data_IF_287909416700
#
_entry.id   IF_287909416700
#
_cell.length_a   1.000
_cell.length_b   1.000
_cell.length_c   1.000
_cell.angle_alpha   90.00
_cell.angle_beta   90.00
_cell.angle_gamma   90.00
#
_symmetry.space_group_name_H-M   'P 1'
#
loop_
_entity.id
_entity.type
_entity.pdbx_description
1 polymer ?
#
# COMPACT_ATOMS: atom_id res chain seq x y z
N UNK A 1 2.50 -6.70 11.41
CA UNK A 1 1.78 -5.74 10.82
C UNK A 1 1.50 -4.03 11.03
N UNK A 2 1.39 -3.25 11.28
CA UNK A 2 1.73 -2.00 11.87
C UNK A 2 0.06 -1.11 11.38
N UNK A 3 0.02 -1.74 9.90
CA UNK A 3 -0.99 -0.65 9.23
C UNK A 3 -1.48 -1.44 8.66
N UNK A 4 -2.96 -1.52 8.65
CA UNK A 4 -3.71 -2.12 7.85
C UNK A 4 -4.57 -1.15 6.78
N UNK A 5 -5.21 -0.85 5.75
CA UNK A 5 -5.96 -0.60 5.01
C UNK A 5 -6.86 -1.27 4.62
N UNK A 6 -8.36 -1.74 5.45
CA UNK A 6 -8.64 -2.97 4.91
C UNK A 6 -9.74 -2.72 3.64
N UNK A 7 -9.91 -3.72 3.36
CA UNK A 7 -11.14 -4.21 2.04
C UNK A 7 -12.07 -3.21 2.79
N UNK A 8 -12.68 -2.63 1.33
CA UNK A 8 -13.81 -1.32 1.34
C UNK A 8 -13.48 -0.21 1.74
N UNK A 9 -12.15 0.01 2.13
CA UNK A 9 -11.80 1.65 2.29
C UNK A 9 -10.85 1.74 1.31
N UNK A 10 -10.71 3.12 1.10
CA UNK A 10 -10.51 4.26 0.19
C UNK A 10 -9.39 5.12 0.53
N UNK A 11 -8.46 5.28 0.81
CA UNK A 11 -7.66 5.88 0.79
C UNK A 11 -6.94 6.67 -0.46
N UNK A 12 -7.11 8.45 -0.21
CA UNK A 12 -6.43 9.27 -1.30
C UNK A 12 -5.69 10.38 -0.75
N UNK A 13 -4.10 10.14 -1.14
CA UNK A 13 -3.34 11.20 -0.73
C UNK A 13 -1.69 10.55 -0.57
N UNK A 14 -1.31 11.35 0.77
CA UNK A 14 0.15 10.32 0.85
C UNK A 14 -0.23 9.83 2.44
N UNK A 15 0.35 8.40 2.32
CA UNK A 15 0.37 7.76 3.78
C UNK A 15 1.92 7.48 3.83
N UNK A 16 2.09 8.19 5.28
CA UNK A 16 3.88 7.74 5.87
C UNK A 16 3.46 6.94 6.95
N UNK A 17 4.20 5.40 6.61
CA UNK A 17 4.27 4.60 7.56
C UNK A 17 5.35 4.13 8.34
N UNK A 18 5.88 4.62 9.54
CA UNK A 18 6.80 3.73 9.92
C UNK A 18 6.65 2.55 10.43
N UNK A 19 7.27 1.02 9.28
CA UNK A 19 7.35 -0.08 9.75
C UNK A 19 6.22 -0.54 8.98
N UNK A 20 5.90 -2.06 8.92
CA UNK A 20 5.17 -2.49 7.75
C UNK A 20 3.52 -1.97 7.28
N UNK A 21 2.88 -2.28 6.26
CA UNK A 21 1.65 -1.81 6.01
C UNK A 21 1.13 -3.06 5.06
N UNK A 22 0.28 -3.19 4.95
CA UNK A 22 -0.99 -3.99 4.35
C UNK A 22 -2.26 -2.95 4.08
N UNK A 23 -2.03 -3.40 2.15
CA UNK A 23 -3.04 -3.10 1.46
C UNK A 23 -4.10 -4.19 0.78
N UNK A 24 -5.45 -4.33 1.47
CA UNK A 24 -6.08 -4.68 1.12
C UNK A 24 -8.06 -4.41 1.01
N UNK A 25 -7.37 -2.95 0.73
CA UNK A 25 -8.52 -2.20 -0.30
C UNK A 25 -8.06 -1.17 -1.26
N UNK A 26 -8.15 0.01 -1.13
CA UNK A 26 -8.23 0.91 -2.67
C UNK A 26 -7.32 2.13 -2.34
N UNK A 27 -5.99 2.81 -2.84
CA UNK A 27 -5.10 3.52 -2.06
C UNK A 27 -4.57 4.52 -3.41
N UNK A 28 -5.05 5.63 -3.23
CA UNK A 28 -4.19 6.49 -4.67
C UNK A 28 -3.71 7.65 -4.31
N UNK A 29 -2.53 7.83 -4.62
CA UNK A 29 -1.54 9.07 -4.59
C UNK A 29 -0.13 8.37 -4.23
N UNK A 30 1.04 8.95 -2.97
CA UNK A 30 1.71 8.13 -2.68
C UNK A 30 1.86 7.07 -1.32
N UNK A 31 2.50 6.11 -0.98
CA UNK A 31 2.45 5.23 0.08
C UNK A 31 4.32 5.09 0.16
N UNK A 32 4.80 6.02 1.57
CA UNK A 32 6.05 6.03 1.59
C UNK A 32 6.16 5.06 3.47
N UNK A 33 6.33 4.12 2.76
CA UNK A 33 7.24 3.16 4.27
C UNK A 33 8.24 2.55 3.92
N UNK A 34 8.61 2.43 5.75
CA UNK A 34 10.47 2.61 5.90
C UNK A 34 10.40 0.90 5.79
N UNK A 35 9.68 -0.19 5.89
CA UNK A 35 10.28 -1.80 5.92
C UNK A 35 9.18 -2.15 4.85
N UNK A 36 8.35 -2.84 5.15
CA UNK A 36 7.35 -3.82 3.34
C UNK A 36 5.99 -3.11 3.45
N UNK A 37 5.67 -3.04 2.32
CA UNK A 37 4.56 -2.75 1.80
C UNK A 37 4.04 -4.30 1.08
N UNK A 38 2.66 -4.29 1.12
CA UNK A 38 2.21 -5.57 1.04
C UNK A 38 0.99 -5.52 0.39
N UNK A 39 0.81 -6.03 -0.95
CA UNK A 39 -0.91 -5.11 -1.59
C UNK A 39 -1.09 -6.75 -1.55
N UNK A 40 -2.11 -6.97 -1.00
CA UNK A 40 -3.39 -8.33 -0.65
C UNK A 40 -4.08 -8.44 -2.00
N UNK A 41 -4.89 -9.64 -2.08
CA UNK A 41 -5.14 -10.01 -3.31
C UNK A 41 -6.47 -9.24 -3.95
N UNK A 42 -7.28 -8.80 -2.94
CA UNK A 42 -8.35 -7.40 -3.01
C UNK A 42 -7.76 -6.31 -3.17
N UNK A 43 -6.67 -5.94 -2.87
CA UNK A 43 -5.92 -4.62 -2.40
C UNK A 43 -5.27 -3.88 -4.42
N UNK A 44 -5.91 -2.62 -4.34
CA UNK A 44 -5.49 -1.78 -5.70
C UNK A 44 -4.93 -0.69 -5.51
N UNK A 45 -3.97 -0.53 -5.53
CA UNK A 45 -2.96 0.37 -5.49
C UNK A 45 -3.12 1.45 -6.99
N UNK A 46 -3.35 2.69 -7.00
CA UNK A 46 -2.88 3.75 -7.84
C UNK A 46 -2.01 4.69 -7.14
N UNK A 47 -0.82 4.30 -7.21
CA UNK A 47 0.68 5.24 -6.39
C UNK A 47 1.39 5.11 -6.70
N UNK A 48 2.45 6.00 -6.45
CA UNK A 48 3.92 5.96 -5.70
C UNK A 48 4.53 5.17 -4.81
N UNK A 49 4.94 4.04 -4.70
CA UNK A 49 5.10 3.23 -3.86
C UNK A 49 6.72 3.54 -3.60
N UNK A 50 7.09 3.54 -2.25
CA UNK A 50 8.43 3.27 -1.60
C UNK A 50 8.59 2.17 -0.43
N UNK A 51 9.26 1.85 -0.14
CA UNK A 51 9.50 0.55 0.45
C UNK A 51 10.89 -0.27 0.49
N UNK A 52 11.39 -0.86 1.35
CA UNK A 52 12.05 -1.71 1.12
C UNK A 52 11.97 -3.43 0.69
N UNK A 53 10.79 -3.88 0.91
CA UNK A 53 10.03 -4.65 0.63
C UNK A 53 8.91 -4.73 -0.19
N UNK A 54 8.87 -4.84 -1.39
CA UNK A 54 7.37 -4.93 -1.89
C UNK A 54 6.83 -5.98 -2.28
N UNK A 55 5.80 -6.37 -1.46
CA UNK A 55 4.40 -7.91 -1.93
C UNK A 55 3.78 -7.53 -2.52
N UNK A 56 3.51 -8.27 -3.74
CA UNK A 56 2.15 -7.58 -4.56
C UNK A 56 1.30 -9.47 -4.62
N UNK A 57 0.43 -9.34 -4.26
CA UNK A 57 -0.59 -10.43 -4.69
C UNK A 57 -2.20 -9.32 -5.80
N UNK A 58 -2.23 -8.31 -5.32
CA UNK A 58 -3.50 -7.52 -5.73
C UNK A 58 -2.71 -6.61 -7.16
N UNK A 59 -3.38 -5.85 -7.40
CA UNK A 59 -2.98 -4.59 -8.51
C UNK A 59 -2.11 -3.54 -8.16
N UNK A 60 -1.07 -3.44 -8.86
CA UNK A 60 -0.68 -2.06 -8.60
C UNK A 60 -0.55 -1.38 -9.91
N UNK A 61 -0.74 0.02 -10.00
CA UNK A 61 -0.40 0.74 -11.32
C UNK A 61 0.32 2.46 -10.75
N UNK A 62 1.31 2.79 -10.82
CA UNK A 62 2.39 3.57 -10.38
C UNK A 62 3.83 3.05 -10.78
N UNK A 63 4.69 3.68 -10.10
CA UNK A 63 5.87 3.47 -10.09
C UNK A 63 6.07 2.86 -8.61
N UNK A 64 7.44 1.79 -8.31
CA UNK A 64 7.67 0.75 -7.29
C UNK A 64 9.00 1.56 -7.02
#
# INVERSE_FOLDING_TARGET
>A
MNTIIGKDTVFTGTLDVKGAVRVDGTVKGKVICTDTVTVGSTGYVEADLEGQIVVVAGKVVGNL
#
